data_IF_579019135431
#
_entry.id   IF_579019135431
#
_cell.length_a   1.000
_cell.length_b   1.000
_cell.length_c   1.000
_cell.angle_alpha   90.00
_cell.angle_beta   90.00
_cell.angle_gamma   90.00
#
_symmetry.space_group_name_H-M   'P 1'
#
loop_
_entity.id
_entity.type
_entity.pdbx_description
1 polymer ?
#
# COMPACT_ATOMS: atom_id res chain seq x y z
N UNK A 1 4.00 -35.12 -8.07
CA UNK A 1 2.80 -34.15 -8.86
C UNK A 1 3.15 -32.56 -8.66
N UNK A 2 4.08 -32.34 -9.52
CA UNK A 2 3.74 -30.88 -9.54
C UNK A 2 2.60 -30.00 -9.49
N UNK A 3 1.97 -29.76 -8.58
CA UNK A 3 1.20 -28.76 -8.82
C UNK A 3 1.89 -27.19 -9.35
N UNK A 4 1.65 -26.69 -10.38
CA UNK A 4 1.69 -25.72 -11.22
C UNK A 4 1.22 -24.80 -10.20
N UNK A 5 2.13 -24.11 -9.87
CA UNK A 5 1.45 -22.88 -8.22
C UNK A 5 0.60 -21.74 -9.89
N UNK A 6 -0.73 -21.66 -9.60
CA UNK A 6 -1.14 -20.65 -10.14
C UNK A 6 -0.68 -19.01 -9.85
N UNK A 7 -0.86 -18.49 -11.19
CA UNK A 7 -0.16 -17.08 -10.75
C UNK A 7 -1.67 -16.08 -9.73
N UNK A 8 -0.96 -16.01 -8.79
CA UNK A 8 -2.57 -15.28 -8.21
C UNK A 8 -2.88 -14.50 -8.93
N UNK A 9 -4.17 -14.17 -8.77
CA UNK A 9 -5.42 -13.26 -9.41
C UNK A 9 -5.62 -12.59 -8.32
N UNK A 10 -5.63 -10.98 -9.50
CA UNK A 10 -6.46 -9.92 -8.73
C UNK A 10 -7.95 -10.15 -7.78
N UNK A 11 -7.98 -9.70 -6.71
CA UNK A 11 -9.79 -10.07 -6.19
C UNK A 11 -10.74 -8.87 -6.70
N UNK A 12 -11.93 -9.50 -7.49
CA UNK A 12 -12.85 -8.79 -8.33
C UNK A 12 -13.10 -7.59 -7.77
N UNK A 13 -13.09 -5.99 -8.83
CA UNK A 13 -13.32 -4.71 -8.25
C UNK A 13 -11.86 -3.89 -8.62
N UNK A 14 -10.81 -4.81 -8.52
CA UNK A 14 -9.61 -4.19 -8.44
C UNK A 14 -8.72 -4.78 -9.60
N UNK A 15 -7.40 -3.88 -10.27
CA UNK A 15 -6.60 -4.16 -11.15
C UNK A 15 -5.20 -3.86 -11.37
N UNK A 16 -4.63 -4.02 -11.29
CA UNK A 16 -2.81 -3.66 -11.44
C UNK A 16 -2.63 -3.18 -12.39
N UNK A 17 -2.22 -1.89 -12.46
CA UNK A 17 -2.06 -0.94 -13.52
C UNK A 17 -0.91 -0.15 -13.60
N UNK A 18 -0.17 0.06 -14.82
CA UNK A 18 0.79 1.81 -14.85
C UNK A 18 0.57 2.56 -14.01
N UNK A 19 0.80 3.30 -13.47
CA UNK A 19 0.74 4.62 -12.45
C UNK A 19 1.99 5.61 -13.13
N UNK A 20 1.33 6.35 -11.96
CA UNK A 20 2.58 7.39 -12.30
C UNK A 20 3.91 7.17 -11.34
N UNK A 21 3.90 6.44 -10.22
CA UNK A 21 5.16 5.55 -9.16
C UNK A 21 5.52 4.17 -9.61
N UNK A 22 5.22 3.90 -10.88
CA UNK A 22 5.13 2.36 -11.45
C UNK A 22 4.13 2.09 -11.77
N UNK A 23 4.08 0.48 -10.72
CA UNK A 23 2.78 -0.16 -11.16
C UNK A 23 2.03 0.29 -10.06
N UNK A 24 0.20 0.12 -10.15
CA UNK A 24 -0.52 0.50 -9.12
C UNK A 24 -1.53 -0.26 -9.31
N UNK A 25 -2.65 -0.21 -7.90
CA UNK A 25 -4.00 -0.65 -7.85
C UNK A 25 -5.50 0.34 -8.02
N UNK A 26 -5.86 0.13 -9.07
CA UNK A 26 -7.05 0.78 -9.91
C UNK A 26 -8.37 0.29 -9.09
N UNK A 27 -9.52 0.55 -9.55
CA UNK A 27 -10.55 0.24 -9.48
C UNK A 27 -11.40 -0.21 -10.26
N UNK A 28 -12.05 -1.04 -10.50
CA UNK A 28 -12.91 -1.48 -11.73
C UNK A 28 -14.37 -1.59 -11.29
N UNK A 29 -15.08 -1.20 -10.38
CA UNK A 29 -15.90 -0.79 -9.54
C UNK A 29 -15.67 -0.02 -8.84
N UNK A 30 -17.51 1.53 -8.74
CA UNK A 30 -17.14 2.21 -7.29
C UNK A 30 -17.09 1.99 -6.41
N UNK A 31 -16.92 2.65 -5.35
CA UNK A 31 -16.45 2.35 -3.74
C UNK A 31 -16.97 3.37 -2.98
N UNK A 32 -18.03 2.68 -1.99
CA UNK A 32 -18.71 4.06 -1.39
C UNK A 32 -17.54 4.50 -0.09
N UNK A 33 -17.96 5.44 0.34
CA UNK A 33 -16.62 6.06 1.83
C UNK A 33 -17.07 5.10 2.71
N UNK A 34 -16.12 4.56 3.27
CA UNK A 34 -15.78 3.30 4.41
C UNK A 34 -15.67 2.04 4.10
N UNK A 35 -15.89 1.55 2.48
CA UNK A 35 -15.69 0.53 2.42
C UNK A 35 -14.45 -0.01 2.51
N UNK A 36 -14.44 -1.24 3.03
CA UNK A 36 -13.40 -2.07 2.82
C UNK A 36 -12.79 -2.47 1.71
N UNK A 37 -11.55 -2.65 0.94
CA UNK A 37 -11.01 -2.49 -0.11
C UNK A 37 -10.58 -4.31 -0.47
N UNK A 38 -9.23 -4.14 0.59
CA UNK A 38 -8.00 -4.97 0.67
C UNK A 38 -7.93 -5.19 1.74
N UNK A 39 -7.01 -6.27 2.21
CA UNK A 39 -6.19 -6.50 3.30
C UNK A 39 -4.65 -6.64 3.16
N UNK A 40 -4.01 -6.17 3.55
CA UNK A 40 -1.97 -6.01 3.39
C UNK A 40 -1.35 -6.97 4.92
N UNK A 41 -1.48 -8.14 3.85
CA UNK A 41 -1.09 -9.46 4.72
C UNK A 41 0.55 -9.56 4.06
N UNK A 42 0.77 -10.69 5.20
CA UNK A 42 1.94 -11.33 4.71
C UNK A 42 2.70 -11.76 5.87
N UNK A 43 3.94 -12.19 5.53
CA UNK A 43 4.57 -12.93 6.84
C UNK A 43 5.11 -11.81 7.90
N UNK A 44 4.70 -11.88 9.39
CA UNK A 44 5.01 -11.42 10.58
C UNK A 44 6.30 -11.54 10.79
N UNK A 45 7.18 -10.30 10.98
CA UNK A 45 8.19 -10.23 11.55
C UNK A 45 8.67 -9.41 12.31
N UNK A 46 9.65 -9.74 13.89
CA UNK A 46 10.47 -8.97 14.67
C UNK A 46 10.67 -7.48 13.83
N UNK A 47 10.93 -6.46 15.49
CA UNK A 47 11.56 -5.42 14.75
C UNK A 47 12.91 -6.15 14.17
N UNK A 48 13.62 -6.46 15.02
CA UNK A 48 14.91 -6.76 14.77
C UNK A 48 15.35 -7.54 13.72
N UNK A 49 14.15 -8.48 13.05
CA UNK A 49 14.61 -9.09 11.66
C UNK A 49 13.77 -7.69 10.45
N UNK A 50 12.66 -6.94 11.16
CA UNK A 50 12.49 -5.42 10.37
C UNK A 50 13.97 -5.05 10.04
N UNK A 51 14.47 -4.30 10.75
CA UNK A 51 15.34 -3.72 11.36
C UNK A 51 16.63 -4.22 10.04
N UNK A 52 16.93 -5.36 9.58
CA UNK A 52 18.13 -5.83 8.89
C UNK A 52 17.12 -6.27 7.27
N UNK A 53 15.66 -5.99 7.31
CA UNK A 53 15.44 -6.44 6.04
C UNK A 53 15.51 -5.20 4.86
N UNK A 54 15.44 -5.92 3.98
CA UNK A 54 16.09 -5.22 2.37
C UNK A 54 14.21 -5.08 1.54
N UNK A 55 13.34 -5.60 2.60
CA UNK A 55 12.06 -5.09 2.07
C UNK A 55 11.31 -4.01 1.80
N UNK A 56 11.11 -3.68 0.70
CA UNK A 56 10.44 -2.09 0.71
C UNK A 56 8.58 -2.36 0.69
N UNK A 57 8.25 -3.91 0.96
CA UNK A 57 6.63 -3.91 1.49
C UNK A 57 6.72 -3.83 2.96
N UNK A 58 7.36 -3.27 3.90
CA UNK A 58 7.32 -3.52 5.02
C UNK A 58 5.81 -2.54 5.67
N UNK A 59 5.02 -3.16 6.52
CA UNK A 59 4.20 -2.19 7.05
C UNK A 59 4.07 -2.64 9.05
N UNK A 60 4.29 -1.55 9.23
CA UNK A 60 4.44 -1.71 11.01
C UNK A 60 3.04 -1.85 11.40
N UNK A 61 2.71 -2.69 12.17
CA UNK A 61 1.58 -3.07 12.71
C UNK A 61 0.98 -2.22 14.12
N UNK A 62 1.93 -2.22 14.81
CA UNK A 62 2.14 -1.94 16.20
C UNK A 62 4.39 -1.95 17.08
N UNK A 63 4.33 -1.79 18.05
CA UNK A 63 5.21 -1.59 18.31
C UNK A 63 6.47 -2.82 18.47
N UNK A 64 5.62 -4.06 17.87
CA UNK A 64 5.98 -5.44 18.25
C UNK A 64 6.16 -6.24 17.20
N UNK A 65 4.99 -5.98 16.21
CA UNK A 65 4.72 -6.70 15.00
C UNK A 65 4.61 -5.80 13.57
N UNK A 66 5.48 -6.41 12.64
CA UNK A 66 5.93 -5.55 11.11
C UNK A 66 5.04 -6.97 10.29
N UNK A 67 4.54 -6.34 9.62
CA UNK A 67 4.12 -7.33 8.18
C UNK A 67 4.84 -7.42 7.23
N UNK A 68 6.14 -8.45 6.45
CA UNK A 68 6.20 -8.19 5.12
C UNK A 68 5.53 -8.32 4.40
N UNK A 69 4.75 -7.44 3.31
CA UNK A 69 4.00 -7.60 2.05
C UNK A 69 4.41 -8.09 1.04
N UNK A 70 5.32 -8.82 0.59
CA UNK A 70 6.21 -9.33 -0.63
C UNK A 70 5.63 -10.08 -1.02
N UNK A 71 4.82 -11.38 -0.73
CA UNK A 71 4.08 -12.01 -1.51
C UNK A 71 3.05 -11.46 -2.25
N UNK A 72 3.32 -12.36 -3.93
CA UNK A 72 2.53 -12.20 -4.70
C UNK A 72 1.34 -11.86 -4.56
N UNK A 73 0.55 -12.49 -3.75
CA UNK A 73 -0.94 -12.22 -3.75
C UNK A 73 -1.62 -11.29 -2.71
N UNK A 74 -0.18 -10.82 -2.15
CA UNK A 74 -0.53 -9.45 -1.14
C UNK A 74 -1.08 -7.91 -2.33
N UNK A 75 -2.02 -7.86 -3.25
CA UNK A 75 -2.18 -7.19 -3.78
C UNK A 75 -2.11 -5.64 -3.81
N UNK A 76 -2.40 -5.22 -2.28
CA UNK A 76 -2.36 -4.35 -1.13
C UNK A 76 -0.87 -3.91 -1.36
N UNK A 77 -0.15 -4.61 -1.79
CA UNK A 77 0.91 -4.09 -1.64
C UNK A 77 1.96 -2.87 -3.09
N UNK A 78 0.49 -2.75 -4.06
CA UNK A 78 0.82 -2.21 -5.08
C UNK A 78 0.31 -0.67 -4.95
N UNK A 79 -0.57 -0.51 -3.74
CA UNK A 79 -1.06 0.53 -3.44
C UNK A 79 0.14 1.54 -3.02
N UNK A 80 -0.45 2.66 -3.69
CA UNK A 80 1.23 3.80 -4.10
C UNK A 80 0.77 4.92 -2.41
N UNK A 81 1.60 5.58 -2.12
CA UNK A 81 1.79 6.78 -1.14
C UNK A 81 1.01 7.64 -2.46
N UNK A 82 0.03 8.64 -1.55
CA UNK A 82 -0.40 9.54 -2.30
C UNK A 82 -0.31 10.44 -0.77
N UNK A 83 -0.34 12.11 -1.20
CA UNK A 83 -0.19 12.99 0.15
C UNK A 83 -1.57 13.66 0.22
N UNK A 84 -2.81 13.12 -0.95
CA UNK A 84 -4.17 13.24 -0.68
C UNK A 84 -4.71 11.65 -0.90
N UNK A 85 -4.82 10.80 -0.17
CA UNK A 85 -5.43 9.66 -0.38
C UNK A 85 -6.42 9.67 -0.63
N UNK A 86 -7.08 8.19 -1.08
CA UNK A 86 -8.55 8.06 -0.85
C UNK A 86 -9.05 6.62 -0.63
N UNK A 87 -7.90 6.38 0.49
CA UNK A 87 -7.97 5.14 1.54
C UNK A 87 -6.89 5.53 2.36
N UNK A 88 -7.59 4.60 3.57
CA UNK A 88 -6.20 4.46 4.78
C UNK A 88 -6.22 3.13 5.33
N UNK A 89 -5.15 2.80 6.11
CA UNK A 89 -4.97 1.34 6.81
C UNK A 89 -5.45 1.59 8.00
N UNK A 90 -6.13 0.63 8.57
CA UNK A 90 -6.59 0.40 9.62
C UNK A 90 -5.99 -0.73 10.26
N UNK A 91 -5.73 -1.02 11.64
CA UNK A 91 -5.72 -2.60 11.95
C UNK A 91 -6.46 -2.81 12.58
N UNK A 92 -6.99 -3.74 12.73
CA UNK A 92 -8.39 -4.23 13.26
C UNK A 92 -7.66 -5.97 13.22
N UNK A 93 -7.58 -6.35 14.96
CA UNK A 93 -7.64 -7.64 15.14
C UNK A 93 -6.10 -8.17 14.91
N UNK A 94 -5.18 -6.95 14.52
CA UNK A 94 -4.13 -7.82 13.99
C UNK A 94 -3.85 -7.99 13.09
N UNK A 95 -4.91 -7.12 12.10
CA UNK A 95 -5.29 -7.28 9.99
C UNK A 95 -5.10 -5.98 10.20
N UNK A 96 -3.95 -5.31 8.99
CA UNK A 96 -3.96 -4.29 8.06
C UNK A 96 -5.56 -3.85 6.76
N UNK A 97 -6.17 -3.38 7.19
CA UNK A 97 -7.40 -3.27 6.37
C UNK A 97 -7.59 -2.32 5.80
N UNK A 98 -7.21 -2.09 4.36
CA UNK A 98 -7.22 -0.87 3.88
C UNK A 98 -8.74 -0.27 3.36
N UNK A 99 -9.56 0.50 3.72
CA UNK A 99 -10.33 1.13 3.36
C UNK A 99 -10.80 2.72 2.84
N UNK A 100 -11.62 2.94 2.21
CA UNK A 100 -12.40 3.95 1.65
C UNK A 100 -12.43 5.32 2.17
N UNK A 101 -11.90 6.25 2.32
CA UNK A 101 -12.03 7.85 3.25
C UNK A 101 -12.86 8.41 2.57
N UNK A 102 -13.13 8.59 0.85
CA UNK A 102 -14.09 9.37 0.40
C UNK A 102 -14.60 7.99 -0.67
N UNK A 103 -16.01 8.44 -1.20
CA UNK A 103 -16.36 7.60 -2.88
C UNK A 103 -15.10 7.70 -3.59
N UNK A 104 -15.06 6.23 -4.61
CA UNK A 104 -14.15 6.09 -5.34
C UNK A 104 -14.97 5.66 -6.49
N UNK A 105 -14.76 6.46 -7.49
CA UNK A 105 -15.24 6.24 -8.87
C UNK A 105 -14.31 4.72 -9.63
N UNK A 106 -14.97 4.66 -10.44
CA UNK A 106 -14.45 2.87 -11.20
C UNK A 106 -13.00 3.79 -12.18
N UNK A 107 -11.82 3.46 -12.14
CA UNK A 107 -10.60 3.56 -12.97
C UNK A 107 -9.82 4.43 -11.87
N UNK A 108 -10.37 4.65 -10.68
CA UNK A 108 -9.41 5.46 -9.95
C UNK A 108 -8.48 4.58 -9.36
N UNK A 109 -7.08 5.37 -9.39
CA UNK A 109 -5.85 4.80 -8.83
C UNK A 109 -6.11 4.30 -7.31
N UNK A 110 -6.46 3.51 -6.30
CA UNK A 110 -5.98 3.26 -4.77
C UNK A 110 -4.40 3.83 -4.21
N UNK A 111 -4.63 4.85 -3.26
CA UNK A 111 -3.64 5.47 -2.62
C UNK A 111 -4.17 5.84 -1.17
N UNK A 112 -2.53 5.56 -0.05
CA UNK A 112 -3.14 5.52 1.18
C UNK A 112 -1.30 6.10 1.76
N UNK A 113 -1.68 7.39 2.74
CA UNK A 113 -0.32 8.40 3.20
C UNK A 113 0.35 6.76 4.05
N UNK A 114 1.63 6.94 3.64
CA UNK A 114 2.49 6.10 3.75
C UNK A 114 3.06 6.17 5.47
N UNK A 115 2.90 7.30 5.43
CA UNK A 115 3.33 7.77 6.70
C UNK A 115 4.62 8.74 6.69
N UNK A 116 4.73 9.67 7.49
CA UNK A 116 6.28 10.69 7.27
C UNK A 116 7.34 10.16 7.77
N UNK A 117 7.55 9.13 8.46
CA UNK A 117 8.82 8.46 8.42
C UNK A 117 9.50 7.36 6.99
N UNK A 118 8.32 7.30 6.81
CA UNK A 118 8.51 6.01 5.32
C UNK A 118 8.71 7.02 3.97
N UNK A 119 8.06 7.98 4.06
CA UNK A 119 8.12 9.25 3.37
C UNK A 119 9.48 9.79 3.00
N UNK A 120 10.18 10.18 4.32
CA UNK A 120 11.15 10.98 4.37
C UNK A 120 12.74 9.98 4.11
N UNK A 121 12.34 8.74 4.15
CA UNK A 121 13.49 7.34 3.80
C UNK A 121 12.89 7.42 2.79
N UNK A 122 12.19 6.89 1.89
CA UNK A 122 12.24 6.24 0.75
C UNK A 122 11.52 7.15 -0.55
N UNK A 123 10.70 8.19 -0.11
CA UNK A 123 9.90 9.10 -1.53
C UNK A 123 10.52 10.54 -1.68
N UNK A 124 11.19 11.27 -0.33
CA UNK A 124 11.07 12.28 -0.37
C UNK A 124 12.39 12.75 -1.02
N UNK A 125 13.71 11.80 -0.94
CA UNK A 125 15.04 12.47 -1.85
C UNK A 125 14.99 11.88 -3.28
N UNK A 126 13.79 11.71 -3.26
CA UNK A 126 13.67 11.59 -5.34
C UNK A 126 12.00 12.23 -5.63
N UNK A 127 11.54 12.89 -4.83
CA UNK A 127 10.51 13.35 -5.16
C UNK A 127 9.28 12.63 -4.97
N UNK A 128 8.06 13.47 -4.13
CA UNK A 128 7.13 12.58 -4.87
C UNK A 128 6.59 12.64 -6.13
N UNK A 129 5.54 11.42 -6.70
CA UNK A 129 5.08 10.47 -7.60
C UNK A 129 3.67 10.58 -7.81
N UNK A 130 2.94 10.99 -6.98
CA UNK A 130 1.82 10.68 -6.45
C UNK A 130 0.68 11.71 -7.62
N UNK A 131 1.68 12.52 -8.28
CA UNK A 131 0.37 13.63 -8.91
C UNK A 131 -0.65 14.27 -8.91
N UNK A 132 -0.56 14.29 -7.38
CA UNK A 132 -1.45 15.82 -6.08
C UNK A 132 -0.82 16.24 -5.31
N UNK A 133 0.89 16.39 -5.37
CA UNK A 133 1.47 17.29 -4.52
C UNK A 133 2.67 17.75 -5.65
N UNK A 134 3.45 18.60 -5.80
CA UNK A 134 4.47 19.39 -6.84
C UNK A 134 5.51 18.23 -6.96
N UNK A 135 5.89 17.28 -6.72
CA UNK A 135 6.72 16.46 -7.15
C UNK A 135 8.19 16.29 -6.23
N UNK A 136 8.30 17.36 -5.56
CA UNK A 136 9.49 18.05 -4.95
C UNK A 136 9.92 17.56 -3.99
N UNK A 137 11.30 17.06 -3.66
CA UNK A 137 11.88 16.22 -2.56
C UNK A 137 11.37 17.19 -1.19
N UNK A 138 10.70 16.40 -0.26
CA UNK A 138 10.14 16.57 0.91
C UNK A 138 11.67 16.87 2.18
N UNK A 139 11.24 17.92 2.74
CA UNK A 139 12.26 18.08 4.06
C UNK A 139 11.76 17.47 4.77
N UNK A 140 12.69 16.58 5.87
CA UNK A 140 11.78 15.97 6.98
C UNK A 140 11.83 17.12 8.00
N UNK A 141 10.43 16.50 8.65
CA UNK A 141 10.04 17.00 9.52
C UNK A 141 11.12 17.21 10.88
N UNK A 142 11.56 18.33 11.27
CA UNK A 142 12.35 18.22 12.16
C UNK A 142 11.77 17.74 13.86
#
# INVERSE_FOLDING_TARGET
MSTKKKKPVCPPGLVVKRSSAGLGLFTTRPYKKGERVIEYFGREISKAEEYTSKSKYLFEVNSRKTIDGTQRDNFARYINHSCKPNCEPDTIRGKVIISTIRAIKPGEELTYDYGDEYVAEHIAPFGCRCGKCDGKPVKPKK
#
